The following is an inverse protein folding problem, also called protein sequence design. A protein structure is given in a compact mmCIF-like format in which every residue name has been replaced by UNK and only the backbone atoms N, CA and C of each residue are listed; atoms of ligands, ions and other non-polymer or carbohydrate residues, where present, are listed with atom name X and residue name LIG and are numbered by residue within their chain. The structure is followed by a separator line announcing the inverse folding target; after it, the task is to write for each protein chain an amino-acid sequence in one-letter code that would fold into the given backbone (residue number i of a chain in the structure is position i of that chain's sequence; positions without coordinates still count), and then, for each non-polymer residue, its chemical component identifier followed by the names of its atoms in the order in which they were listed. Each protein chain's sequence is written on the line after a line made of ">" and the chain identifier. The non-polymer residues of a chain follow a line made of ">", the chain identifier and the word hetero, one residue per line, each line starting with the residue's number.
data_IF_555361294674
#
_entry.id   IF_555361294674
#
_cell.length_a   1.000
_cell.length_b   1.000
_cell.length_c   1.000
_cell.angle_alpha   90.00
_cell.angle_beta   90.00
_cell.angle_gamma   90.00
#
_symmetry.space_group_name_H-M   'P 1'
#
loop_
_entity.id
_entity.type
_entity.pdbx_description
1 polymer ?
#
# COMPACT_ATOMS: atom_id res chain seq x y z
N UNK A 1 9.24 -0.53 -18.61
CA UNK A 1 9.45 -1.72 -17.40
C UNK A 1 8.02 -1.40 -16.56
N UNK A 2 7.78 -2.51 -16.13
CA UNK A 2 6.37 -2.38 -15.92
C UNK A 2 6.57 -2.03 -13.99
N UNK A 3 5.85 -1.30 -13.68
CA UNK A 3 5.80 -0.60 -12.16
C UNK A 3 4.28 -1.32 -11.24
N UNK A 4 5.05 -1.47 -10.38
CA UNK A 4 3.71 -1.41 -9.19
C UNK A 4 4.33 -0.67 -7.65
N UNK A 5 3.39 -0.25 -7.57
CA UNK A 5 2.75 1.01 -6.76
C UNK A 5 2.43 0.15 -5.10
N UNK A 6 2.95 0.54 -4.09
CA UNK A 6 2.99 0.20 -2.66
C UNK A 6 2.73 1.36 -1.96
N UNK A 7 0.95 1.35 -1.50
CA UNK A 7 0.11 2.36 -0.77
C UNK A 7 0.19 1.78 0.73
N UNK A 8 1.30 2.33 1.36
CA UNK A 8 1.45 2.22 2.99
C UNK A 8 1.74 3.76 3.87
N UNK A 9 1.65 3.59 4.97
CA UNK A 9 1.29 4.72 5.60
C UNK A 9 2.30 4.03 6.84
N UNK A 10 3.54 4.89 6.81
CA UNK A 10 3.97 4.56 8.27
C UNK A 10 4.29 5.99 9.03
N UNK A 11 4.39 6.23 10.30
CA UNK A 11 4.66 7.55 11.42
C UNK A 11 4.85 7.12 12.81
N UNK A 12 5.40 7.51 13.67
CA UNK A 12 5.80 7.10 15.13
C UNK A 12 4.93 6.74 15.73
N UNK A 13 3.25 7.38 15.33
CA UNK A 13 2.12 6.82 16.19
C UNK A 13 1.53 5.64 15.58
N UNK A 14 1.41 4.89 14.68
CA UNK A 14 1.62 3.47 14.06
C UNK A 14 2.21 3.15 13.91
N UNK A 15 4.07 3.02 14.24
CA UNK A 15 4.92 2.58 14.05
C UNK A 15 5.24 2.40 12.48
N UNK A 16 6.46 1.24 12.30
CA UNK A 16 6.61 0.98 10.76
C UNK A 16 6.83 -0.01 9.72
N UNK A 17 5.78 -0.88 10.67
CA UNK A 17 5.57 -2.48 10.46
C UNK A 17 5.44 -2.73 9.22
N UNK A 18 4.04 -1.82 8.86
CA UNK A 18 3.47 -2.38 7.30
C UNK A 18 4.49 -1.84 6.09
N UNK A 19 5.28 -0.70 6.46
CA UNK A 19 6.71 0.06 5.36
C UNK A 19 7.46 -0.98 5.43
N UNK A 20 7.84 -1.66 6.77
CA UNK A 20 9.16 -2.22 6.50
C UNK A 20 8.17 -3.94 5.66
N UNK A 21 7.88 -4.84 5.93
CA UNK A 21 7.11 -5.50 5.50
C UNK A 21 6.94 -4.84 3.76
N UNK A 22 6.22 -3.94 3.28
CA UNK A 22 6.05 -3.69 2.17
C UNK A 22 7.44 -3.57 1.60
N UNK A 23 8.24 -2.92 2.17
CA UNK A 23 9.89 -2.81 1.39
C UNK A 23 10.42 -4.05 1.42
N UNK A 24 10.66 -5.34 2.27
CA UNK A 24 10.46 -6.47 1.73
C UNK A 24 10.04 -7.43 0.44
N UNK A 25 9.03 -6.72 0.35
CA UNK A 25 8.36 -7.51 -0.57
C UNK A 25 8.44 -6.87 -2.01
N UNK A 26 8.96 -5.58 -1.49
CA UNK A 26 9.40 -4.71 -2.80
C UNK A 26 10.44 -4.74 -3.73
N UNK A 27 11.52 -5.58 -2.27
CA UNK A 27 12.77 -6.19 -2.45
C UNK A 27 12.90 -7.41 -3.56
N UNK A 28 12.06 -8.18 -3.43
CA UNK A 28 12.06 -9.35 -4.11
C UNK A 28 11.35 -8.71 -5.23
N UNK A 29 10.20 -8.60 -5.26
CA UNK A 29 9.62 -7.68 -6.30
C UNK A 29 10.66 -6.75 -7.82
N UNK A 30 11.60 -6.52 -7.08
CA UNK A 30 12.67 -5.54 -7.94
C UNK A 30 13.57 -6.17 -8.35
N UNK A 31 13.90 -7.48 -7.86
CA UNK A 31 14.90 -8.84 -8.55
C UNK A 31 14.37 -9.56 -9.36
N UNK A 32 12.66 -9.44 -9.98
CA UNK A 32 11.98 -9.64 -11.26
C UNK A 32 11.74 -8.72 -12.02
N UNK A 33 12.63 -7.48 -11.49
CA UNK A 33 12.81 -6.77 -13.33
C UNK A 33 11.09 -5.83 -13.00
N UNK A 34 10.60 -5.28 -12.38
CA UNK A 34 9.70 -4.68 -11.77
C UNK A 34 10.17 -3.71 -10.89
N UNK A 35 9.43 -2.29 -11.01
CA UNK A 35 10.20 -1.08 -10.52
C UNK A 35 8.83 -0.90 -9.54
N UNK A 36 9.58 -1.05 -8.11
CA UNK A 36 8.48 -0.41 -6.93
C UNK A 36 8.78 0.65 -6.71
N UNK A 37 7.33 1.75 -6.94
CA UNK A 37 7.17 2.69 -6.10
C UNK A 37 6.06 3.33 -5.36
N UNK A 38 6.80 3.85 -3.92
CA UNK A 38 5.96 4.12 -2.76
C UNK A 38 4.70 5.05 -2.74
N UNK A 39 3.56 4.94 -1.77
CA UNK A 39 2.66 6.67 -1.66
C UNK A 39 2.45 6.23 -0.64
N UNK A 40 2.92 7.24 0.22
CA UNK A 40 2.63 7.35 1.17
C UNK A 40 1.53 9.00 1.84
N UNK A 41 0.53 9.29 2.57
CA UNK A 41 -0.41 10.41 2.47
C UNK A 41 0.66 11.42 3.11
N UNK A 42 1.91 10.48 4.47
CA UNK A 42 1.96 11.76 5.14
C UNK A 42 3.88 11.53 4.82
N UNK A 43 5.11 12.65 4.32
CA UNK A 43 6.06 12.86 4.60
C UNK A 43 6.61 12.62 6.32
N UNK A 44 7.72 12.03 6.27
CA UNK A 44 7.82 11.67 7.25
C UNK A 44 9.37 11.28 7.79
N UNK A 45 9.76 11.64 8.39
CA UNK A 45 11.60 11.94 7.92
C UNK A 45 11.93 10.07 8.06
N UNK A 46 11.59 9.73 9.53
CA UNK A 46 12.02 7.95 9.42
C UNK A 46 11.39 6.99 8.26
N UNK A 47 10.49 7.27 7.79
CA UNK A 47 9.72 6.62 6.76
C UNK A 47 10.40 7.28 5.68
N UNK A 48 11.19 7.57 5.62
CA UNK A 48 11.57 8.68 4.30
C UNK A 48 13.51 8.18 3.90
N UNK A 49 14.21 8.02 5.57
CA UNK A 49 15.46 7.26 5.20
C UNK A 49 15.50 5.72 5.02
N UNK A 50 14.16 5.27 6.09
CA UNK A 50 13.70 3.72 5.14
C UNK A 50 13.94 3.52 4.00
N UNK A 51 12.70 4.03 3.08
CA UNK A 51 12.63 3.84 1.69
C UNK A 51 13.86 4.52 1.26
N UNK A 52 14.67 5.47 1.47
CA UNK A 52 16.07 5.80 0.58
C UNK A 52 17.06 4.69 1.19
N UNK A 53 17.68 4.20 2.52
CA UNK A 53 18.35 2.90 2.78
C UNK A 53 17.75 1.65 1.52
N UNK A 54 16.95 1.40 0.97
CA UNK A 54 16.56 0.65 0.41
C UNK A 54 16.60 0.79 -1.19
N UNK A 55 16.75 1.93 -1.62
CA UNK A 55 16.82 2.73 -2.95
C UNK A 55 15.36 2.51 -3.68
N UNK A 56 14.40 2.82 -2.58
CA UNK A 56 13.20 3.51 -3.20
C UNK A 56 12.42 4.43 -3.32
N UNK A 57 11.58 4.80 -4.18
CA UNK A 57 11.08 6.31 -4.49
C UNK A 57 9.86 6.63 -3.33
N UNK A 58 9.67 7.61 -2.88
CA UNK A 58 8.28 8.12 -2.19
C UNK A 58 7.23 8.65 -2.78
N UNK A 59 6.16 8.98 -3.35
CA UNK A 59 5.23 9.46 -3.69
C UNK A 59 4.37 10.14 -2.53
N UNK A 60 3.91 11.35 -2.27
CA UNK A 60 3.09 11.89 -1.63
C UNK A 60 2.02 12.25 -2.38
N UNK A 61 0.72 12.04 -1.39
CA UNK A 61 -0.57 12.02 -1.95
C UNK A 61 -1.21 13.12 -0.43
N UNK A 62 -2.14 14.17 -0.98
CA UNK A 62 -3.09 14.73 0.49
C UNK A 62 -4.06 14.15 0.70
N UNK A 63 -4.69 13.51 -0.45
CA UNK A 63 -6.16 12.38 -0.64
C UNK A 63 -5.86 11.19 -1.20
N UNK A 64 -6.82 10.63 -1.03
CA UNK A 64 -6.97 8.99 -1.60
C UNK A 64 -7.23 8.97 -3.24
N UNK A 65 -7.90 9.97 -3.54
CA UNK A 65 -8.18 9.82 -4.86
C UNK A 65 -7.21 10.00 -5.99
N UNK A 66 -6.22 10.75 -4.95
CA UNK A 66 -5.12 10.97 -6.05
C UNK A 66 -4.31 9.69 -6.60
N UNK A 67 -4.23 8.39 -5.64
CA UNK A 67 -3.48 7.59 -5.92
C UNK A 67 -4.08 7.05 -7.39
N UNK A 68 -5.14 6.95 -7.72
CA UNK A 68 -6.00 6.70 -9.29
C UNK A 68 -5.50 7.26 -10.20
N UNK A 69 -5.00 8.55 -9.80
CA UNK A 69 -4.27 9.27 -11.28
C UNK A 69 -2.90 9.20 -11.56
N UNK A 70 -2.76 9.13 -10.10
CA UNK A 70 -1.05 8.58 -10.07
C UNK A 70 -0.62 6.90 -10.99
N UNK A 71 -1.20 6.13 -10.61
CA UNK A 71 -1.71 4.54 -11.19
C UNK A 71 -1.66 4.93 -12.79
N UNK A 72 -2.55 5.45 -12.60
CA UNK A 72 -3.11 5.35 -14.52
C UNK A 72 -2.02 6.57 -15.62
N UNK A 73 -2.01 7.83 -14.86
CA UNK A 73 -0.50 8.50 -15.53
C UNK A 73 0.61 7.57 -15.29
N UNK A 74 1.25 6.14 -14.73
CA UNK A 74 2.14 5.61 -15.33
C UNK A 74 1.54 4.52 -15.92
N UNK A 75 0.44 4.60 -16.69
CA UNK A 75 0.08 3.83 -17.57
C UNK A 75 0.06 2.02 -16.61
N UNK A 76 -0.02 1.67 -15.64
CA UNK A 76 0.13 1.05 -14.95
C UNK A 76 -1.63 0.84 -14.33
N UNK A 77 -2.45 -0.30 -13.35
CA UNK A 77 -3.36 -0.83 -13.01
C UNK A 77 -3.36 -1.59 -12.08
N UNK A 78 -2.13 -1.93 -11.11
CA UNK A 78 -1.69 -2.27 -10.05
C UNK A 78 -1.25 -1.69 -8.84
N UNK A 79 -1.81 -2.38 -7.72
CA UNK A 79 -1.19 -1.60 -6.47
C UNK A 79 -1.67 -2.44 -5.32
N UNK A 80 -0.24 -2.04 -4.52
CA UNK A 80 -0.25 -3.25 -3.30
C UNK A 80 -0.67 -2.20 -2.10
N UNK A 81 -1.58 -2.47 -1.33
CA UNK A 81 -1.73 -1.96 0.02
C UNK A 81 -1.40 -2.59 1.07
N UNK A 82 -1.24 -1.82 2.10
CA UNK A 82 -0.77 -2.07 3.60
C UNK A 82 -1.17 -0.85 4.41
N UNK A 83 -2.74 -0.33 4.53
CA UNK A 83 -2.89 0.28 5.41
C UNK A 83 -4.29 0.13 6.17
N UNK A 84 -4.38 -1.15 6.30
CA UNK A 84 -5.99 -1.75 7.21
C UNK A 84 -5.55 -1.47 8.48
N UNK A 85 -4.90 0.07 9.04
CA UNK A 85 -4.81 0.06 10.02
C UNK A 85 -5.93 1.16 10.88
N UNK A 86 -6.27 0.73 12.46
CA UNK A 86 -7.46 1.69 12.77
C UNK A 86 -7.10 3.38 13.28
N UNK A 87 -6.07 3.05 13.22
CA UNK A 87 -4.88 4.57 13.16
C UNK A 87 -5.75 5.67 11.92
N UNK A 88 -5.94 4.91 10.71
CA UNK A 88 -6.05 5.19 9.44
C UNK A 88 -7.53 5.48 9.13
N UNK A 89 -8.50 4.55 9.61
CA UNK A 89 -9.78 4.27 9.19
C UNK A 89 -10.92 4.34 10.65
N UNK A 90 -11.75 5.08 10.56
CA UNK A 90 -12.90 5.13 12.13
C UNK A 90 -13.39 3.65 12.23
N UNK A 91 -13.63 3.31 11.05
CA UNK A 91 -14.35 1.54 10.34
C UNK A 91 -13.73 0.61 9.66
N UNK A 92 -13.99 -0.57 9.89
CA UNK A 92 -13.64 -1.43 8.37
C UNK A 92 -15.03 -0.97 7.10
N UNK A 93 -15.56 -0.34 7.47
CA UNK A 93 -16.51 -0.29 6.53
C UNK A 93 -16.08 1.04 5.65
N UNK A 94 -15.41 2.18 6.39
CA UNK A 94 -14.83 3.17 5.45
C UNK A 94 -13.39 2.82 4.63
N UNK A 95 -12.96 1.45 5.21
CA UNK A 95 -11.83 1.28 4.51
C UNK A 95 -12.28 0.54 3.60
N UNK A 96 -13.23 -0.74 3.19
CA UNK A 96 -13.98 -1.32 2.40
C UNK A 96 -14.16 -0.47 1.27
N UNK A 97 -14.51 0.39 1.67
CA UNK A 97 -15.31 1.92 0.77
C UNK A 97 -14.56 2.29 -0.06
N UNK A 98 -13.31 2.58 0.54
CA UNK A 98 -12.04 3.16 0.11
C UNK A 98 -11.18 2.05 -1.21
N UNK A 99 -11.12 0.58 -0.94
CA UNK A 99 -10.44 -0.09 -1.84
C UNK A 99 -11.92 -0.46 -2.93
N UNK A 100 -13.27 -0.27 -3.04
CA UNK A 100 -14.04 -0.45 -3.87
C UNK A 100 -13.82 0.64 -4.85
N UNK A 101 -13.67 2.23 -3.97
CA UNK A 101 -13.56 2.79 -5.22
C UNK A 101 -12.41 3.31 -5.71
N UNK A 102 -11.07 2.51 -5.39
CA UNK A 102 -10.14 2.20 -6.15
C UNK A 102 -10.05 1.13 -7.29
N UNK A 103 -10.91 0.30 -7.00
CA UNK A 103 -11.09 -1.17 -7.84
C UNK A 103 -12.35 -0.57 -8.64
N UNK A 104 -13.04 0.78 -8.72
CA UNK A 104 -14.07 1.66 -9.95
C UNK A 104 -13.51 2.35 -10.40
N UNK A 105 -12.57 2.59 -10.10
CA UNK A 105 -11.41 3.43 -11.24
C UNK A 105 -10.30 2.40 -11.78
N UNK A 106 -10.46 1.18 -11.73
CA UNK A 106 -9.58 0.45 -12.84
C UNK A 106 -8.53 -0.50 -11.57
N UNK A 107 -8.18 -0.16 -10.84
CA UNK A 107 -7.30 -0.70 -10.15
C UNK A 107 -7.37 -1.60 -9.62
N UNK A 108 -6.38 -2.74 -10.10
CA UNK A 108 -6.07 -4.21 -9.19
C UNK A 108 -5.53 -4.47 -8.11
N UNK A 109 -6.22 -4.62 -6.79
CA UNK A 109 -5.84 -4.43 -5.42
C UNK A 109 -4.95 -5.44 -5.12
N UNK A 110 -4.16 -5.44 -4.49
CA UNK A 110 -3.70 -6.69 -3.42
C UNK A 110 -3.60 -5.70 -2.09
N UNK A 111 -3.82 -6.22 -1.12
CA UNK A 111 -4.20 -6.18 0.38
C UNK A 111 -3.82 -6.87 1.32
N UNK A 112 -2.43 -6.67 2.32
CA UNK A 112 -2.26 -7.14 3.13
C UNK A 112 -3.55 -6.97 4.37
N UNK A 113 -3.61 -8.22 4.71
CA UNK A 113 -4.99 -8.21 6.08
C UNK A 113 -4.66 -9.27 6.73
N UNK A 114 -5.64 -8.82 7.68
CA UNK A 114 -5.74 -9.63 9.37
C UNK A 114 -6.58 -10.67 8.99
N UNK A 115 -6.21 -11.84 9.63
CA UNK A 115 -7.53 -13.15 9.79
C UNK A 115 -8.12 -12.89 10.46
N UNK A 116 -9.53 -12.34 9.65
CA UNK A 116 -11.28 -12.20 10.45
C UNK A 116 -12.03 -12.46 9.19
N UNK A 117 -13.22 -12.92 9.49
CA UNK A 117 -14.21 -13.49 8.74
C UNK A 117 -15.04 -12.54 8.63
N UNK A 118 -14.52 -11.72 7.17
CA UNK A 118 -15.64 -11.07 7.12
C UNK A 118 -14.77 -10.87 5.17
N UNK A 119 -15.93 -9.52 4.55
CA UNK A 119 -15.75 -9.81 3.06
C UNK A 119 -14.58 -8.95 2.77
N UNK A 120 -13.60 -9.86 2.17
CA UNK A 120 -12.16 -8.85 1.34
C UNK A 120 -12.72 -8.33 0.05
N UNK A 121 -12.57 -6.33 0.08
CA UNK A 121 -12.86 -5.69 -1.01
C UNK A 121 -11.43 -6.00 -2.48
N UNK A 122 -10.27 -6.91 -2.22
CA UNK A 122 -9.39 -6.60 -2.84
C UNK A 122 -9.31 -7.78 -4.14
N UNK A 123 -8.88 -7.95 -5.03
CA UNK A 123 -8.82 -8.88 -5.94
C UNK A 123 -7.36 -10.15 -5.39
N UNK A 124 -6.33 -9.47 -5.05
CA UNK A 124 -5.52 -10.85 -3.87
C UNK A 124 -5.69 -10.54 -2.59
N UNK A 125 -5.06 -11.19 -1.60
CA UNK A 125 -5.32 -10.82 0.04
C UNK A 125 -4.00 -11.38 0.07
N UNK A 126 -3.33 -10.62 0.87
CA UNK A 126 -2.44 -11.37 1.77
C UNK A 126 -2.48 -11.59 3.30
N UNK A 127 -2.56 -12.33 4.04
CA UNK A 127 -2.71 -12.87 5.16
C UNK A 127 -1.36 -12.96 5.54
N UNK A 128 -0.04 -12.18 5.99
CA UNK A 128 1.01 -12.21 6.96
C UNK A 128 0.79 -12.89 8.12
N UNK A 129 -0.09 -13.15 8.75
CA UNK A 129 -0.18 -13.69 10.09
C UNK A 129 -1.71 -14.75 10.07
N UNK A 130 -1.29 -16.07 10.28
CA UNK A 130 -2.85 -16.64 10.66
C UNK A 130 -2.79 -17.46 12.02
N UNK A 131 -2.34 -17.03 13.22
CA UNK A 131 -2.07 -17.75 14.57
C UNK A 131 -0.33 -18.04 14.63
N UNK A 132 -0.12 -17.81 15.62
CA UNK A 132 1.14 -18.55 15.96
C UNK A 132 0.84 -19.60 17.25
#
# INVERSE_FOLDING_TARGET
>A
MKTIFFRTDAFAAMGYGHLIRCISLAGHIRTRGIVPRFILRKSEKQAEQLLDQHGFESIYISEEKELAAIVTAAGESLAVFDINSSALFGSDADYTKMLEQHRQNGIKLVSFEEFRDHPFASDLVIIPYIGA
#
